data_IF_273468222754
#
_entry.id   IF_273468222754
#
_cell.length_a   1.000
_cell.length_b   1.000
_cell.length_c   1.000
_cell.angle_alpha   90.00
_cell.angle_beta   90.00
_cell.angle_gamma   90.00
#
_symmetry.space_group_name_H-M   'P 1'
#
loop_
_entity.id
_entity.type
_entity.pdbx_description
1 polymer ?
#
# COMPACT_ATOMS: atom_id res chain seq x y z
N UNK A 1 7.28 6.73 10.18
CA UNK A 1 7.47 8.08 10.47
C UNK A 1 7.35 8.10 12.34
N UNK A 2 7.93 8.82 12.25
CA UNK A 2 8.00 9.54 13.96
C UNK A 2 6.81 10.65 13.79
N UNK A 3 7.27 11.22 15.50
CA UNK A 3 5.94 12.14 15.72
C UNK A 3 5.86 13.20 14.78
N UNK A 4 7.51 13.62 14.97
CA UNK A 4 7.51 15.31 14.18
C UNK A 4 7.59 15.19 12.56
N UNK A 5 7.58 14.34 12.01
CA UNK A 5 7.68 13.95 10.65
C UNK A 5 6.15 13.49 10.41
N UNK A 6 5.24 13.08 11.60
CA UNK A 6 4.15 12.82 11.55
C UNK A 6 2.65 14.11 11.41
N UNK A 7 3.62 15.18 12.24
CA UNK A 7 2.98 16.75 12.46
C UNK A 7 3.44 17.62 11.10
N UNK A 8 4.64 17.22 10.70
CA UNK A 8 5.00 18.35 9.37
C UNK A 8 4.20 18.06 8.52
N UNK A 9 3.97 16.49 8.61
CA UNK A 9 2.63 16.14 6.77
C UNK A 9 1.61 16.45 7.27
N UNK A 10 1.19 16.31 8.55
CA UNK A 10 -0.35 16.63 8.64
C UNK A 10 -0.33 18.04 8.59
N UNK A 11 0.56 18.64 8.70
CA UNK A 11 0.75 20.65 8.18
C UNK A 11 0.53 20.56 6.90
N UNK A 12 1.43 20.16 6.57
CA UNK A 12 1.50 20.33 4.70
C UNK A 12 0.12 19.78 4.26
N UNK A 13 -0.86 18.74 4.75
CA UNK A 13 -1.77 18.32 4.26
C UNK A 13 -2.95 19.84 4.11
N UNK A 14 -2.25 20.21 5.61
CA UNK A 14 -3.85 20.98 5.96
C UNK A 14 -4.03 22.58 5.01
N UNK A 15 -2.26 22.90 4.67
CA UNK A 15 -1.63 24.27 4.31
C UNK A 15 -2.47 23.74 3.06
N UNK A 16 -1.98 22.96 2.03
CA UNK A 16 -2.13 22.50 0.70
C UNK A 16 -3.72 22.56 0.25
N UNK A 17 -4.38 22.13 1.33
CA UNK A 17 -5.81 22.09 1.33
C UNK A 17 -6.59 23.20 1.67
N UNK A 18 -6.23 23.84 2.45
CA UNK A 18 -6.59 25.62 2.41
C UNK A 18 -6.32 25.98 1.74
N UNK A 19 -5.05 26.19 0.68
CA UNK A 19 -4.80 26.95 -0.79
C UNK A 19 -5.61 26.63 -1.60
N UNK A 20 -6.06 25.26 -1.75
CA UNK A 20 -7.18 25.08 -2.84
C UNK A 20 -8.55 24.93 -2.76
N UNK A 21 -8.80 24.80 -1.26
CA UNK A 21 -10.39 24.44 -0.70
C UNK A 21 -10.07 25.15 0.70
N UNK A 22 -10.03 26.84 0.98
CA UNK A 22 -10.23 27.48 1.91
C UNK A 22 -11.07 26.96 2.96
N UNK A 23 -12.81 26.84 2.63
CA UNK A 23 -13.55 26.81 3.52
C UNK A 23 -14.01 25.18 3.53
N UNK A 24 -13.02 24.08 3.07
CA UNK A 24 -13.25 22.67 3.39
C UNK A 24 -11.86 22.12 4.26
N UNK A 25 -11.04 22.89 4.42
CA UNK A 25 -9.93 22.29 5.25
C UNK A 25 -9.74 22.94 6.62
N UNK A 26 -9.87 22.49 7.96
CA UNK A 26 -9.95 22.98 9.51
C UNK A 26 -8.23 23.91 9.18
N UNK A 27 -8.57 24.82 10.11
CA UNK A 27 -7.03 25.81 10.37
C UNK A 27 -6.05 24.76 11.07
N UNK A 28 -4.58 24.74 10.24
CA UNK A 28 -3.86 24.32 11.33
C UNK A 28 -3.13 24.80 12.11
N UNK A 29 -4.09 24.81 13.52
CA UNK A 29 -3.34 24.86 14.62
C UNK A 29 -2.58 23.99 15.33
N UNK A 30 -2.04 23.78 16.33
CA UNK A 30 -1.13 22.78 17.06
C UNK A 30 -2.11 21.80 17.33
N UNK A 31 -3.35 21.84 17.66
CA UNK A 31 -4.49 20.79 18.25
C UNK A 31 -5.03 20.09 16.81
N UNK A 32 -4.89 20.36 15.88
CA UNK A 32 -5.75 20.09 14.39
C UNK A 32 -4.39 19.20 13.70
N UNK A 33 -3.01 19.69 14.29
CA UNK A 33 -1.86 19.09 13.52
C UNK A 33 -1.78 18.22 14.18
N UNK A 34 -1.99 18.10 15.49
CA UNK A 34 -1.76 16.97 16.14
C UNK A 34 -2.53 15.76 16.00
N UNK A 35 -3.70 15.73 15.95
CA UNK A 35 -5.10 15.24 16.09
C UNK A 35 -4.87 14.62 14.34
N UNK A 36 -4.19 15.34 13.71
CA UNK A 36 -4.28 14.35 11.38
C UNK A 36 -2.99 14.20 12.07
N UNK A 37 -1.81 14.29 12.88
CA UNK A 37 -0.47 13.26 12.31
C UNK A 37 -1.22 11.99 13.32
N UNK A 38 -1.70 12.28 13.90
CA UNK A 38 -2.16 10.83 15.11
C UNK A 38 -2.90 9.96 14.00
N UNK A 39 -3.87 10.43 13.07
CA UNK A 39 -3.96 9.62 12.03
C UNK A 39 -3.14 8.77 10.60
N UNK A 40 -2.65 10.27 10.10
CA UNK A 40 -1.61 10.17 9.18
C UNK A 40 -0.80 9.27 9.26
N UNK A 41 0.09 9.44 10.60
CA UNK A 41 1.40 8.44 11.17
C UNK A 41 1.00 7.15 11.63
N UNK A 42 -0.45 6.49 11.58
CA UNK A 42 -0.81 5.14 11.73
C UNK A 42 -0.97 4.51 10.04
N UNK A 43 -0.81 5.15 9.21
CA UNK A 43 -0.38 4.69 7.77
C UNK A 43 0.54 4.65 7.17
N UNK A 44 1.48 3.85 6.69
CA UNK A 44 2.90 3.74 5.59
C UNK A 44 2.35 4.15 4.64
N UNK A 45 2.00 5.54 4.49
CA UNK A 45 2.18 5.91 2.93
C UNK A 45 3.09 6.93 2.61
N UNK A 46 3.80 7.02 1.49
CA UNK A 46 4.66 8.40 1.26
C UNK A 46 4.05 9.61 1.24
N UNK A 47 4.84 10.49 1.75
CA UNK A 47 4.29 11.54 2.05
C UNK A 47 3.84 12.67 0.61
N UNK A 48 4.16 12.59 -0.65
CA UNK A 48 3.80 12.73 -1.79
C UNK A 48 2.54 12.04 -2.13
N UNK A 49 2.50 10.69 -1.77
CA UNK A 49 1.03 10.40 -1.82
C UNK A 49 -0.24 11.15 -1.16
N UNK A 50 -0.26 11.31 -0.02
CA UNK A 50 -0.64 12.44 0.86
C UNK A 50 -1.20 13.72 -0.11
N UNK A 51 -0.11 14.17 -0.62
CA UNK A 51 -0.24 15.40 -1.28
C UNK A 51 -0.91 15.24 -2.18
N UNK A 52 -1.10 14.56 -2.96
CA UNK A 52 -1.85 13.95 -4.26
C UNK A 52 -2.84 13.43 -4.42
N UNK A 53 -3.16 13.27 -2.76
CA UNK A 53 -4.56 12.75 -2.03
C UNK A 53 -5.45 13.93 -1.84
N UNK A 54 -4.62 15.01 -1.28
CA UNK A 54 -5.02 16.32 -1.46
C UNK A 54 -5.72 16.75 -2.45
N UNK A 55 -5.10 17.18 -3.99
CA UNK A 55 -5.65 17.69 -4.93
C UNK A 55 -6.68 16.78 -5.24
N UNK A 56 -6.38 15.23 -5.27
CA UNK A 56 -7.60 14.56 -5.71
C UNK A 56 -8.66 14.98 -5.37
N UNK A 57 -8.89 15.15 -3.70
CA UNK A 57 -9.94 15.24 -3.25
C UNK A 57 -10.60 17.06 -3.65
N UNK A 58 -9.82 17.76 -3.63
CA UNK A 58 -10.31 19.11 -4.14
C UNK A 58 -10.54 19.09 -5.51
N UNK A 59 -10.59 18.13 -6.40
CA UNK A 59 -10.99 18.18 -7.49
C UNK A 59 -12.05 17.32 -8.05
N UNK A 60 -12.06 15.98 -7.67
CA UNK A 60 -13.09 15.05 -7.75
C UNK A 60 -14.17 14.40 -6.69
N UNK A 61 -13.56 14.60 -5.41
CA UNK A 61 -14.52 14.38 -4.28
C UNK A 61 -14.96 15.27 -3.24
N UNK A 62 -14.64 16.34 -3.41
CA UNK A 62 -15.06 17.92 -2.71
C UNK A 62 -16.25 17.86 -2.27
N UNK A 63 -16.61 18.01 -0.89
CA UNK A 63 -17.84 17.93 -0.21
C UNK A 63 -18.50 19.12 0.03
N UNK A 64 -19.54 19.40 0.10
CA UNK A 64 -20.21 20.52 1.43
C UNK A 64 -19.97 20.37 2.71
N UNK A 65 -19.15 19.28 2.94
CA UNK A 65 -18.66 19.18 4.79
C UNK A 65 -17.15 19.68 4.37
N UNK A 66 -16.88 20.00 5.87
CA UNK A 66 -15.62 19.87 6.21
C UNK A 66 -14.85 18.69 6.42
N UNK A 67 -13.52 19.03 5.12
CA UNK A 67 -12.64 17.36 5.41
C UNK A 67 -12.15 16.82 6.86
N UNK A 68 -12.42 15.52 6.47
CA UNK A 68 -11.76 14.98 7.68
C UNK A 68 -10.34 14.16 7.28
N UNK A 69 -10.05 13.51 7.97
CA UNK A 69 -8.83 12.54 7.77
C UNK A 69 -9.13 11.39 7.04
N UNK A 70 -10.30 10.72 6.78
CA UNK A 70 -10.81 10.09 6.50
C UNK A 70 -11.18 10.22 4.94
N UNK A 71 -11.44 11.56 4.92
CA UNK A 71 -11.81 11.82 3.17
C UNK A 71 -10.63 11.68 2.40
N UNK A 72 -9.12 12.49 3.01
CA UNK A 72 -8.17 12.67 2.60
C UNK A 72 -7.44 10.97 2.33
N UNK A 73 -7.93 9.98 3.10
CA UNK A 73 -7.09 8.63 3.20
C UNK A 73 -7.66 7.46 2.04
N UNK A 74 -9.14 8.57 2.05
CA UNK A 74 -9.87 7.79 0.88
C UNK A 74 -9.54 8.04 -0.75
N UNK A 75 -9.20 9.17 -0.64
CA UNK A 75 -8.16 9.86 -1.78
C UNK A 75 -7.12 9.68 -2.20
N UNK A 76 -6.55 9.01 -0.91
CA UNK A 76 -4.51 8.35 -0.99
C UNK A 76 -5.19 7.24 -1.56
N UNK A 77 -6.18 6.91 -1.21
CA UNK A 77 -6.11 4.94 -1.78
C UNK A 77 -6.72 5.34 -3.17
N UNK A 78 -7.20 5.71 -3.60
CA UNK A 78 -7.14 6.49 -5.28
C UNK A 78 -6.02 6.70 -5.94
N UNK A 79 -5.44 7.85 -5.18
CA UNK A 79 -3.90 7.38 -6.12
C UNK A 79 -3.29 6.55 -5.80
N UNK A 80 -3.08 5.74 -4.84
CA UNK A 80 -2.27 4.24 -4.78
C UNK A 80 -3.00 3.56 -5.74
N UNK A 81 -4.12 2.88 -6.06
CA UNK A 81 -4.84 2.46 -7.32
C UNK A 81 -3.83 3.07 -8.41
N UNK A 82 -3.83 4.24 -8.89
CA UNK A 82 -3.77 4.91 -10.09
C UNK A 82 -2.32 4.51 -10.24
N UNK A 83 -1.47 4.91 -9.25
CA UNK A 83 0.11 5.04 -9.39
C UNK A 83 0.21 3.11 -9.35
N UNK A 84 -0.57 2.25 -8.82
CA UNK A 84 -0.30 0.82 -8.92
C UNK A 84 -0.79 0.95 -10.25
N UNK A 85 -0.72 1.28 -11.19
CA UNK A 85 -1.17 0.67 -12.76
C UNK A 85 -0.36 0.89 -13.73
N UNK A 86 0.47 1.70 -13.53
CA UNK A 86 1.90 1.66 -14.31
C UNK A 86 3.21 0.95 -13.83
N UNK A 87 3.88 0.68 -14.66
CA UNK A 87 5.17 -0.04 -14.14
C UNK A 87 5.94 0.88 -13.08
N UNK A 88 6.17 2.03 -13.45
CA UNK A 88 7.13 3.36 -12.79
C UNK A 88 6.24 3.74 -11.56
N UNK A 89 5.00 3.87 -11.36
CA UNK A 89 4.25 4.39 -10.26
C UNK A 89 4.15 3.01 -9.10
N UNK A 90 4.51 1.67 -9.84
CA UNK A 90 4.99 0.27 -9.02
C UNK A 90 5.89 0.66 -8.42
N UNK A 91 6.98 0.92 -9.10
CA UNK A 91 8.39 0.50 -8.85
C UNK A 91 8.98 2.10 -7.73
N UNK A 92 8.16 3.22 -8.21
CA UNK A 92 8.01 4.40 -6.86
C UNK A 92 7.39 3.67 -5.49
N UNK A 93 6.27 3.21 -5.80
CA UNK A 93 5.63 2.88 -4.20
C UNK A 93 6.64 1.64 -3.75
N UNK A 94 7.32 0.75 -4.35
CA UNK A 94 8.02 -0.23 -3.42
C UNK A 94 9.28 0.66 -3.20
N UNK A 95 9.65 1.15 -3.94
CA UNK A 95 11.20 2.47 -3.60
C UNK A 95 10.87 3.10 -1.94
N UNK A 96 9.53 3.45 -2.29
CA UNK A 96 9.01 4.35 -0.89
C UNK A 96 8.58 3.58 0.01
N UNK A 97 8.44 1.65 -0.06
CA UNK A 97 8.29 1.18 0.90
C UNK A 97 9.66 0.53 1.41
N UNK A 98 10.84 0.67 0.68
CA UNK A 98 12.11 0.34 1.48
C UNK A 98 11.91 -1.47 0.22
N UNK A 99 11.32 -1.29 -0.49
CA UNK A 99 11.17 -2.75 -0.91
C UNK A 99 12.58 -2.44 -2.60
N UNK A 100 13.16 -3.60 -2.55
CA UNK A 100 14.04 -3.56 -3.61
C UNK A 100 13.57 -3.82 -5.05
N UNK A 101 12.77 -2.70 -6.00
CA UNK A 101 12.21 -3.05 -7.04
C UNK A 101 13.40 -4.06 -8.06
N UNK A 102 12.51 -5.36 -8.05
CA UNK A 102 13.27 -6.02 -8.94
C UNK A 102 12.71 -5.79 -10.11
N UNK A 103 13.73 -4.95 -11.17
CA UNK A 103 13.76 -4.41 -12.34
C UNK A 103 13.32 -5.79 -13.34
N UNK A 104 12.52 -5.81 -14.68
CA UNK A 104 12.24 -6.38 -15.43
C UNK A 104 13.01 -6.92 -15.88
N UNK A 105 14.53 -5.78 -16.10
CA UNK A 105 16.07 -6.53 -16.43
C UNK A 105 16.61 -7.77 -15.23
N UNK A 106 16.06 -7.59 -14.06
CA UNK A 106 16.98 -8.51 -12.97
C UNK A 106 15.63 -10.19 -13.27
N UNK A 107 14.47 -9.95 -13.35
CA UNK A 107 13.46 -11.23 -13.82
C UNK A 107 13.83 -11.90 -15.23
N UNK A 108 14.14 -10.91 -15.95
CA UNK A 108 14.43 -11.47 -17.55
C UNK A 108 15.47 -12.30 -17.36
N UNK A 109 16.79 -11.68 -16.93
CA UNK A 109 18.19 -11.90 -16.33
C UNK A 109 17.71 -13.56 -16.20
N UNK A 110 17.52 -13.66 -14.81
CA UNK A 110 17.24 -14.48 -14.07
C UNK A 110 16.65 -15.78 -14.88
N UNK A 111 15.48 -15.68 -15.52
CA UNK A 111 14.70 -16.32 -16.22
C UNK A 111 15.31 -16.73 -18.27
N UNK A 112 16.16 -16.07 -18.45
CA UNK A 112 17.15 -16.42 -19.39
C UNK A 112 18.22 -17.57 -19.19
N UNK A 113 18.63 -17.49 -18.17
CA UNK A 113 19.42 -18.80 -17.96
C UNK A 113 18.46 -20.10 -17.52
N UNK A 114 19.73 -20.99 -17.85
CA UNK A 114 18.84 -22.23 -17.78
C UNK A 114 19.02 -22.87 -16.71
N UNK A 115 18.47 -23.65 -15.80
CA UNK A 115 18.61 -24.91 -14.85
C UNK A 115 20.17 -24.63 -14.05
N UNK A 116 21.27 -24.92 -14.73
CA UNK A 116 22.27 -24.94 -14.58
C UNK A 116 23.07 -24.12 -14.53
N UNK A 117 22.65 -23.12 -14.69
CA UNK A 117 23.33 -21.75 -15.22
C UNK A 117 23.15 -20.73 -13.84
N UNK A 118 21.71 -21.31 -12.74
CA UNK A 118 21.24 -20.45 -11.75
C UNK A 118 22.18 -20.65 -10.28
N UNK A 119 22.20 -19.58 -9.96
CA UNK A 119 23.13 -19.91 -8.50
C UNK A 119 21.79 -20.20 -7.64
N UNK A 120 20.75 -20.26 -7.73
CA UNK A 120 19.13 -20.32 -6.85
C UNK A 120 18.55 -20.68 -7.49
N UNK A 121 17.25 -21.31 -6.87
CA UNK A 121 16.64 -22.31 -7.20
C UNK A 121 14.77 -21.13 -7.40
N UNK A 122 14.05 -21.58 -8.46
CA UNK A 122 13.41 -20.29 -9.00
C UNK A 122 12.32 -20.37 -7.62
N UNK A 123 12.73 -21.03 -6.71
CA UNK A 123 11.64 -21.00 -5.03
C UNK A 123 12.45 -19.74 -4.39
N UNK A 124 13.91 -19.61 -4.63
CA UNK A 124 14.84 -19.24 -3.63
C UNK A 124 14.53 -17.49 -4.02
N UNK A 125 14.89 -17.53 -5.49
CA UNK A 125 14.78 -15.98 -6.31
C UNK A 125 13.47 -15.46 -5.89
N UNK A 126 12.74 -16.24 -5.89
CA UNK A 126 10.89 -15.46 -5.92
C UNK A 126 10.76 -15.52 -4.39
N UNK A 127 11.59 -16.04 -3.40
CA UNK A 127 11.37 -16.12 -1.83
C UNK A 127 12.34 -14.71 -1.58
N UNK A 128 13.68 -14.14 -2.06
CA UNK A 128 14.74 -13.27 -2.23
C UNK A 128 13.90 -11.76 -2.91
N UNK A 129 13.01 -12.29 -3.93
CA UNK A 129 12.58 -10.94 -4.70
C UNK A 129 10.76 -10.53 -3.96
N UNK A 130 10.18 -11.29 -3.69
CA UNK A 130 9.07 -11.14 -2.62
C UNK A 130 9.30 -11.53 -1.53
N UNK A 131 10.07 -11.02 -0.63
CA UNK A 131 10.16 -11.36 0.92
C UNK A 131 8.67 -11.52 1.82
N UNK A 132 8.13 -10.64 1.79
CA UNK A 132 6.49 -10.29 2.12
C UNK A 132 5.78 -11.65 1.70
N UNK A 133 5.61 -11.85 0.59
CA UNK A 133 4.75 -12.82 -0.32
C UNK A 133 5.31 -14.31 0.59
N UNK A 134 6.99 -14.60 0.26
CA UNK A 134 7.28 -15.71 1.09
C UNK A 134 6.94 -15.91 2.31
N UNK A 135 7.01 -14.51 3.09
CA UNK A 135 6.24 -14.46 4.61
C UNK A 135 5.12 -15.10 4.86
N UNK A 136 4.14 -14.69 3.90
CA UNK A 136 2.37 -14.95 3.82
C UNK A 136 2.44 -16.67 3.48
N UNK A 137 3.51 -17.06 2.35
CA UNK A 137 2.82 -17.82 2.33
C UNK A 137 3.36 -19.38 3.60
N UNK A 138 4.55 -18.68 3.80
CA UNK A 138 5.12 -19.42 5.23
C UNK A 138 4.55 -19.81 6.22
N UNK A 139 3.72 -18.34 6.59
CA UNK A 139 2.69 -18.13 7.83
C UNK A 139 1.53 -19.01 7.81
N UNK A 140 0.97 -19.00 6.23
CA UNK A 140 -0.27 -19.45 5.91
C UNK A 140 -0.24 -21.43 5.61
N UNK A 141 1.01 -22.01 5.60
CA UNK A 141 1.79 -23.34 5.48
C UNK A 141 1.87 -23.67 6.93
N UNK A 142 2.17 -22.88 7.84
CA UNK A 142 2.19 -23.11 9.34
C UNK A 142 1.40 -23.00 9.77
N UNK A 143 -0.09 -22.29 9.45
CA UNK A 143 -1.25 -22.75 10.39
C UNK A 143 -2.06 -23.96 8.95
N UNK A 144 -1.30 -24.46 8.56
CA UNK A 144 -2.03 -25.62 7.74
C UNK A 144 -1.36 -26.97 8.60
N UNK A 145 -0.02 -26.82 8.62
CA UNK A 145 0.38 -28.27 9.55
C UNK A 145 -0.30 -28.47 10.92
N UNK A 146 -1.01 -27.00 11.48
CA UNK A 146 -1.67 -26.84 12.73
C UNK A 146 -3.14 -27.38 12.58
N UNK A 147 -3.68 -27.14 11.46
CA UNK A 147 -4.81 -27.56 11.41
C UNK A 147 -5.42 -28.60 11.32
N UNK A 148 -6.27 -29.05 11.79
CA UNK A 148 -6.87 -30.48 11.90
C UNK A 148 -7.23 -30.84 10.63
N UNK A 149 -6.59 -32.13 9.94
CA UNK A 149 -7.16 -32.50 8.65
C UNK A 149 -8.37 -32.15 7.96
N UNK A 150 -8.98 -31.76 7.31
CA UNK A 150 -9.92 -31.68 6.53
C UNK A 150 -10.66 -33.25 6.59
N UNK A 151 -11.60 -33.47 7.55
CA UNK A 151 -12.55 -34.54 7.16
C UNK A 151 -13.87 -33.98 6.46
N UNK A 152 -13.55 -34.32 5.57
CA UNK A 152 -14.64 -34.38 4.32
C UNK A 152 -15.87 -35.30 5.03
N UNK A 153 -16.80 -34.36 5.68
CA UNK A 153 -18.32 -34.96 5.60
C UNK A 153 -18.53 -35.81 4.68
N UNK A 154 -19.51 -36.48 5.37
CA UNK A 154 -19.75 -37.80 3.98
C UNK A 154 -21.20 -36.88 3.53
N UNK A 155 -20.92 -36.58 1.87
CA UNK A 155 -21.75 -35.31 1.45
C UNK A 155 -21.25 -34.45 0.74
N UNK A 156 -20.22 -33.79 1.33
CA UNK A 156 -19.68 -32.57 0.94
C UNK A 156 -18.89 -32.59 -0.10
N UNK A 157 -19.15 -32.86 -1.25
CA UNK A 157 -18.11 -32.67 -2.41
C UNK A 157 -18.17 -31.78 -2.79
N UNK A 158 -16.89 -31.17 -3.50
CA UNK A 158 -16.74 -29.46 -3.94
C UNK A 158 -17.59 -30.03 -5.18
N UNK A 159 -18.80 -29.49 -5.80
CA UNK A 159 -18.72 -29.21 -6.94
C UNK A 159 -18.78 -27.65 -7.51
N UNK A 160 -17.74 -27.32 -8.35
CA UNK A 160 -17.82 -26.65 -8.83
C UNK A 160 -19.02 -25.77 -9.99
N UNK A 161 -19.76 -24.66 -8.92
CA UNK A 161 -21.15 -24.57 -9.48
C UNK A 161 -20.85 -24.04 -10.75
N UNK A 162 -21.39 -24.93 -12.15
CA UNK A 162 -21.07 -24.23 -13.45
C UNK A 162 -20.86 -22.86 -13.97
N UNK A 163 -19.85 -22.52 -14.61
CA UNK A 163 -19.78 -21.77 -15.58
C UNK A 163 -20.54 -22.15 -16.66
#
# INVERSE_FOLDING_TARGET
>A
MNQDQAEELALDILEKGRYLAKDRFPVPDTKTVQAWAEVVGRYRLPDWLWLEAVTIFCMEKITQRMVTPLDILEAARVAKTRWEQSPEGRTALAKARGEAPTTQAEVEAYYSKTPVQRDETPREYQQRVHPRVARMIADMLERRKDAPPYRAEPGHWWSPKKL
#
